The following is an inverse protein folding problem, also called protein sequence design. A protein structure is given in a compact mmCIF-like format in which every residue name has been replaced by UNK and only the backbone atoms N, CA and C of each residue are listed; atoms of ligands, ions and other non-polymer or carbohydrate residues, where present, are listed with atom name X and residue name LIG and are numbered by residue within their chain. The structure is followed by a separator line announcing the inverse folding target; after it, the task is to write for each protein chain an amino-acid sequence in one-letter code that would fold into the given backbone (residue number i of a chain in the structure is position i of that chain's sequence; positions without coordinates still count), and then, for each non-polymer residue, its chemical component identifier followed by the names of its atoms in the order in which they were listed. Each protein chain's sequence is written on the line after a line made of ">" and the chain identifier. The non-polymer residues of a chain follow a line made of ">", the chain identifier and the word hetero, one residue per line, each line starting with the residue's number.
data_IF_425562454010
#
_entry.id   IF_425562454010
#
_cell.length_a   1.000
_cell.length_b   1.000
_cell.length_c   1.000
_cell.angle_alpha   90.00
_cell.angle_beta   90.00
_cell.angle_gamma   90.00
#
_symmetry.space_group_name_H-M   'P 1'
#
loop_
_entity.id
_entity.type
_entity.pdbx_description
1 polymer ?
#
# COMPACT_ATOMS: atom_id res chain seq x y z
N UNK A 1 -27.27 1.71 -13.92
CA UNK A 1 -26.54 1.01 -14.61
C UNK A 1 -25.33 1.93 -14.65
N UNK A 2 -23.90 1.37 -14.16
CA UNK A 2 -23.57 2.47 -13.82
C UNK A 2 -22.79 2.01 -14.69
N UNK A 3 -21.91 2.39 -16.03
CA UNK A 3 -21.41 2.05 -16.64
C UNK A 3 -19.54 2.77 -16.77
N UNK A 4 -18.91 2.31 -15.75
CA UNK A 4 -17.37 2.53 -15.47
C UNK A 4 -17.35 1.46 -14.50
N UNK A 5 -16.18 0.90 -15.38
CA UNK A 5 -14.54 0.16 -15.14
C UNK A 5 -14.37 1.00 -13.44
N UNK A 6 -14.11 0.66 -12.25
CA UNK A 6 -14.01 1.12 -11.31
C UNK A 6 -12.91 0.57 -10.76
N UNK A 7 -11.78 1.50 -11.57
CA UNK A 7 -10.41 1.21 -11.99
C UNK A 7 -9.53 1.72 -10.47
N UNK A 8 -9.00 1.09 -10.15
CA UNK A 8 -8.52 1.00 -8.94
C UNK A 8 -6.40 0.71 -9.01
N UNK A 9 -6.18 1.81 -9.91
CA UNK A 9 -4.79 2.00 -10.24
C UNK A 9 -3.88 1.43 -9.52
N UNK A 10 -3.85 1.50 -7.72
CA UNK A 10 -3.17 1.51 -6.88
C UNK A 10 -3.07 0.14 -6.63
N UNK A 11 -4.48 -0.38 -6.45
CA UNK A 11 -4.85 -1.78 -5.78
C UNK A 11 -4.08 -3.14 -7.03
N UNK A 12 -4.66 -2.23 -8.78
CA UNK A 12 -4.09 -2.85 -9.63
C UNK A 12 -2.34 -2.97 -9.61
N UNK A 13 -2.05 -2.03 -9.78
CA UNK A 13 -0.43 -2.30 -9.50
C UNK A 13 -0.02 -2.92 -8.26
N UNK A 14 -0.17 -2.86 -6.72
CA UNK A 14 0.03 -3.60 -5.93
C UNK A 14 -0.13 -4.89 -5.82
N UNK A 15 -1.38 -5.32 -6.69
CA UNK A 15 -1.83 -6.65 -6.95
C UNK A 15 -0.65 -7.39 -7.71
N UNK A 16 -0.25 -6.64 -8.88
CA UNK A 16 0.54 -6.87 -10.15
C UNK A 16 2.21 -7.04 -9.26
N UNK A 17 2.72 -5.91 -8.45
CA UNK A 17 4.05 -6.36 -8.06
C UNK A 17 3.87 -7.57 -7.24
N UNK A 18 3.35 -7.99 -6.41
CA UNK A 18 2.79 -9.26 -5.56
C UNK A 18 3.09 -10.40 -6.31
N UNK A 19 2.35 -10.78 -7.54
CA UNK A 19 1.84 -11.56 -8.57
C UNK A 19 3.20 -12.19 -8.86
N UNK A 20 3.98 -10.76 -9.56
CA UNK A 20 5.11 -10.54 -10.37
C UNK A 20 6.71 -10.72 -9.33
N UNK A 21 6.31 -10.61 -7.92
CA UNK A 21 7.24 -10.52 -7.35
C UNK A 21 8.14 -9.82 -7.36
N UNK A 22 7.98 -8.61 -7.53
CA UNK A 22 8.91 -7.66 -7.79
C UNK A 22 9.46 -7.04 -6.03
N UNK A 23 10.87 -6.71 -6.21
CA UNK A 23 11.18 -6.10 -5.23
C UNK A 23 10.76 -4.20 -5.55
N UNK A 24 10.23 -4.16 -4.46
CA UNK A 24 9.26 -3.16 -3.87
C UNK A 24 10.01 -2.16 -2.80
N UNK A 25 9.65 -0.87 -3.08
CA UNK A 25 9.98 -0.01 -1.54
C UNK A 25 8.53 0.85 -2.06
N UNK A 26 8.07 1.28 -1.01
CA UNK A 26 7.49 2.24 -0.68
C UNK A 26 7.33 2.92 0.66
N UNK A 27 6.73 4.33 0.44
CA UNK A 27 7.09 5.39 1.92
C UNK A 27 5.30 5.66 2.05
N UNK A 28 4.46 5.79 3.02
CA UNK A 28 3.60 6.46 3.23
C UNK A 28 3.88 6.70 4.72
N UNK A 29 2.67 7.81 4.78
CA UNK A 29 2.79 8.42 6.75
C UNK A 29 1.42 8.15 6.97
N UNK A 30 0.60 7.32 6.84
CA UNK A 30 -0.80 7.30 6.85
C UNK A 30 -0.10 5.46 8.06
N UNK A 31 -0.62 5.03 8.99
CA UNK A 31 -0.64 4.25 9.64
C UNK A 31 -1.01 2.67 9.35
N UNK A 32 -0.23 1.40 10.05
CA UNK A 32 -1.10 0.21 9.61
C UNK A 32 -2.24 0.14 9.51
N UNK A 33 -3.45 0.62 9.75
CA UNK A 33 -4.40 0.56 10.39
C UNK A 33 -5.67 1.57 9.10
N UNK A 34 -4.99 2.31 8.78
CA UNK A 34 -5.45 3.39 7.52
C UNK A 34 -5.44 2.73 6.43
N UNK A 35 -4.19 1.86 6.27
CA UNK A 35 -3.46 1.69 5.04
C UNK A 35 -4.86 0.15 4.30
N UNK A 36 -5.39 -0.52 5.85
CA UNK A 36 -6.21 -1.28 5.75
C UNK A 36 -7.61 -0.64 5.48
N UNK A 37 -8.03 0.34 6.36
CA UNK A 37 -9.41 1.00 5.55
C UNK A 37 -9.38 1.44 4.34
N UNK A 38 -8.16 2.10 4.03
CA UNK A 38 -8.53 2.54 2.78
C UNK A 38 -7.94 1.95 1.48
N UNK A 39 -7.04 0.60 1.72
CA UNK A 39 -6.90 -0.04 0.31
C UNK A 39 -7.33 -1.32 0.72
N UNK A 40 -7.80 -2.05 1.20
CA UNK A 40 -8.71 -3.20 1.84
C UNK A 40 -7.67 -4.13 2.45
N UNK A 41 -8.59 -5.23 3.34
CA UNK A 41 -7.10 -6.56 3.96
C UNK A 41 -6.61 -6.74 2.96
N UNK A 42 -6.74 -7.65 1.80
CA UNK A 42 -6.23 -8.20 0.88
C UNK A 42 -4.80 -7.27 0.63
N UNK A 43 -4.74 -6.00 0.43
CA UNK A 43 -3.28 -5.50 -0.25
C UNK A 43 -2.41 -5.36 1.23
N UNK A 44 -3.38 -5.23 2.24
CA UNK A 44 -2.31 -5.09 3.85
C UNK A 44 -1.72 -6.12 3.58
N UNK A 45 -2.48 -7.46 4.02
CA UNK A 45 -1.81 -9.01 4.08
C UNK A 45 -0.93 -8.80 3.10
N UNK A 46 -1.16 -8.99 1.83
CA UNK A 46 -0.04 -8.49 0.92
C UNK A 46 1.27 -8.08 1.17
N UNK A 47 1.03 -6.67 1.88
CA UNK A 47 1.76 -6.01 1.83
C UNK A 47 3.06 -6.44 3.24
N UNK A 48 2.25 -7.01 4.59
CA UNK A 48 2.62 -7.84 5.23
C UNK A 48 3.93 -9.26 4.66
N UNK A 49 2.96 -9.75 3.87
CA UNK A 49 3.88 -11.23 3.33
C UNK A 49 5.44 -10.01 2.45
N UNK A 50 5.52 -9.17 1.84
CA UNK A 50 6.35 -9.13 0.87
C UNK A 50 6.87 -7.57 1.00
N UNK A 51 7.07 -7.20 2.57
CA UNK A 51 7.59 -6.02 2.67
C UNK A 51 8.09 -5.67 3.93
N UNK A 52 9.06 -5.12 4.83
CA UNK A 52 9.97 -5.02 5.70
C UNK A 52 9.42 -3.85 6.79
N UNK A 53 8.69 -3.40 7.55
CA UNK A 53 8.00 -2.23 7.66
C UNK A 53 8.88 -1.57 9.01
N UNK A 54 9.34 -0.66 8.27
CA UNK A 54 10.26 0.64 8.55
C UNK A 54 9.33 2.14 9.46
N UNK A 55 9.18 2.00 11.00
CA UNK A 55 8.43 3.13 11.41
C UNK A 55 9.53 4.51 11.75
N UNK A 56 9.18 5.73 10.69
CA UNK A 56 9.87 6.64 11.65
C UNK A 56 8.76 7.62 12.17
N UNK A 57 10.09 7.82 13.60
CA UNK A 57 9.59 8.07 15.15
C UNK A 57 10.49 9.39 14.94
N UNK A 58 11.20 9.98 14.14
CA UNK A 58 11.48 11.93 14.11
C UNK A 58 10.79 12.79 13.93
N UNK A 59 10.91 13.67 14.58
CA UNK A 59 10.32 15.14 14.20
C UNK A 59 10.33 15.73 12.65
N UNK A 60 9.62 16.82 12.64
CA UNK A 60 10.06 17.53 11.18
C UNK A 60 11.29 17.96 11.12
N UNK A 61 12.12 17.35 9.77
CA UNK A 61 12.99 18.17 9.48
C UNK A 61 13.41 19.44 8.83
N UNK A 62 11.89 19.97 8.70
CA UNK A 62 11.37 21.47 7.72
C UNK A 62 12.07 22.22 8.60
N UNK A 63 13.03 22.87 8.65
CA UNK A 63 13.93 24.10 9.54
C UNK A 63 13.12 25.36 9.22
#
# INVERSE_FOLDING_TARGET
>A
MDYGNVFNPVVDLLSKWYDEQLFTIATTNITPDEIRSKYGNRIADRFNETMERIVFTNGTYRV
#
